data_IF_767850880811
#
_entry.id   IF_767850880811
#
_cell.length_a   1.000
_cell.length_b   1.000
_cell.length_c   1.000
_cell.angle_alpha   90.00
_cell.angle_beta   90.00
_cell.angle_gamma   90.00
#
_symmetry.space_group_name_H-M   'P 1'
#
loop_
_entity.id
_entity.type
_entity.pdbx_description
1 polymer ?
#
# COMPACT_ATOMS: atom_id res chain seq x y z
N UNK A 1 9.18 -7.38 -9.76
CA UNK A 1 9.82 -6.19 -8.43
C UNK A 1 9.60 -6.86 -7.22
N UNK A 2 10.24 -6.51 -6.63
CA UNK A 2 10.66 -7.36 -5.20
C UNK A 2 9.30 -6.70 -4.44
N UNK A 3 8.50 -7.03 -3.63
CA UNK A 3 7.58 -6.50 -2.71
C UNK A 3 8.14 -5.88 -1.34
N UNK A 4 8.44 -5.44 -0.80
CA UNK A 4 8.71 -4.74 0.65
C UNK A 4 8.02 -4.14 1.69
N UNK A 5 6.96 -3.37 1.04
CA UNK A 5 5.88 -2.53 1.63
C UNK A 5 5.07 -3.49 2.04
N UNK A 6 4.27 -5.08 0.73
CA UNK A 6 2.93 -5.28 1.22
C UNK A 6 3.52 -6.45 2.13
N UNK A 7 4.13 -7.00 1.96
CA UNK A 7 4.57 -8.31 3.14
C UNK A 7 4.42 -7.77 4.60
N UNK A 8 4.94 -6.18 5.22
CA UNK A 8 5.07 -5.84 6.25
C UNK A 8 2.97 -5.34 6.69
N UNK A 9 2.74 -5.06 5.57
CA UNK A 9 0.91 -4.93 6.20
C UNK A 9 0.60 -6.08 6.84
N UNK A 10 -0.50 -5.57 7.82
CA UNK A 10 -1.58 -6.50 8.50
C UNK A 10 -2.78 -6.67 7.86
N UNK A 11 -3.19 -7.99 8.31
CA UNK A 11 -4.30 -8.44 7.40
C UNK A 11 -5.14 -7.21 6.79
N UNK A 12 -5.52 -6.43 7.81
CA UNK A 12 -6.43 -5.55 7.68
C UNK A 12 -5.95 -4.51 6.46
N UNK A 13 -4.63 -3.87 6.57
CA UNK A 13 -3.81 -3.76 5.52
C UNK A 13 -3.77 -3.93 4.26
N UNK A 14 -3.73 -5.22 4.21
CA UNK A 14 -3.49 -5.64 2.98
C UNK A 14 -4.25 -5.54 2.28
N UNK A 15 -6.16 -6.10 2.77
CA UNK A 15 -6.99 -6.09 1.95
C UNK A 15 -7.69 -4.60 1.69
N UNK A 16 -7.15 -3.24 2.39
CA UNK A 16 -7.28 -2.01 2.53
C UNK A 16 -6.51 -1.79 0.71
N UNK A 17 -5.27 -2.02 0.89
CA UNK A 17 -4.32 -2.16 -0.44
C UNK A 17 -5.04 -2.72 -2.00
N UNK A 18 -5.55 -3.61 -1.13
CA UNK A 18 -5.93 -4.71 -2.90
C UNK A 18 -7.34 -4.13 -3.48
N UNK A 19 -7.90 -3.05 -2.26
CA UNK A 19 -9.25 -3.01 -3.10
C UNK A 19 -9.37 -2.00 -4.28
N UNK A 20 -9.91 -2.07 -5.09
CA UNK A 20 -10.25 -1.49 -6.08
C UNK A 20 -11.05 -0.92 -6.51
N UNK A 21 -12.26 -1.21 -5.68
CA UNK A 21 -13.71 -0.62 -5.82
C UNK A 21 -13.96 -0.09 -4.51
N UNK A 22 -14.56 1.27 -4.48
CA UNK A 22 -15.43 2.29 -3.15
C UNK A 22 -16.81 2.11 -3.25
N UNK A 23 -17.01 2.58 -2.48
CA UNK A 23 -18.96 3.10 -2.06
C UNK A 23 -19.25 3.00 -3.98
N UNK A 24 -20.66 2.73 -3.88
CA UNK A 24 -20.98 3.06 -5.85
C UNK A 24 -20.04 2.49 -6.76
N UNK A 25 -19.07 1.69 -6.84
CA UNK A 25 -18.40 1.38 -7.79
C UNK A 25 -17.65 2.63 -8.05
N UNK A 26 -17.12 3.36 -7.66
CA UNK A 26 -16.17 4.68 -7.78
C UNK A 26 -14.45 3.81 -7.94
N UNK A 27 -13.87 4.45 -8.09
CA UNK A 27 -12.29 4.04 -8.11
C UNK A 27 -11.69 3.94 -7.05
N UNK A 28 -11.42 3.19 -5.87
CA UNK A 28 -10.37 2.98 -4.96
C UNK A 28 -9.01 3.54 -4.53
N UNK A 29 -9.07 5.04 -4.51
CA UNK A 29 -8.14 5.68 -3.89
C UNK A 29 -7.20 4.68 -2.79
N UNK A 30 -5.90 4.43 -2.51
CA UNK A 30 -5.40 3.82 -1.43
C UNK A 30 -4.39 4.77 -0.99
N UNK A 31 -5.05 5.29 0.43
CA UNK A 31 -4.27 6.38 0.88
C UNK A 31 -3.43 6.01 2.40
N UNK A 32 -2.76 5.30 2.59
CA UNK A 32 -2.49 4.82 3.77
C UNK A 32 -2.14 6.05 4.95
N UNK A 33 -2.49 5.57 6.19
CA UNK A 33 -2.80 6.06 7.37
C UNK A 33 -1.02 6.47 7.96
N UNK A 34 -1.18 7.92 8.23
CA UNK A 34 -0.27 8.07 8.78
C UNK A 34 0.82 7.33 9.43
N UNK A 35 0.18 6.82 10.94
CA UNK A 35 0.92 5.32 12.04
C UNK A 35 1.44 4.34 10.97
N UNK A 36 0.74 3.81 9.80
CA UNK A 36 1.29 3.17 9.26
C UNK A 36 2.30 3.52 8.17
N UNK A 37 2.58 4.44 7.61
CA UNK A 37 3.53 5.42 7.01
C UNK A 37 4.69 5.30 8.01
N UNK A 38 4.55 5.86 9.36
CA UNK A 38 5.94 6.43 10.50
C UNK A 38 5.99 4.75 10.44
N UNK A 39 5.19 3.84 11.00
CA UNK A 39 6.10 2.64 11.38
C UNK A 39 6.93 1.84 10.59
N UNK A 40 6.51 1.60 9.22
CA UNK A 40 7.52 1.48 8.30
C UNK A 40 8.28 2.45 7.74
N UNK A 41 8.51 3.48 7.55
CA UNK A 41 9.98 4.56 7.61
C UNK A 41 10.41 3.95 8.91
N UNK A 42 10.59 3.91 9.56
CA UNK A 42 11.35 3.26 11.17
C UNK A 42 11.43 2.02 10.64
N UNK A 43 10.70 0.85 10.34
CA UNK A 43 11.20 -0.23 10.12
C UNK A 43 12.11 -0.43 8.35
N UNK A 44 12.04 0.50 8.23
CA UNK A 44 13.00 0.30 6.72
C UNK A 44 14.43 1.10 6.58
N UNK A 45 14.36 1.83 7.77
CA UNK A 45 15.17 3.16 7.35
C UNK A 45 15.01 4.30 6.02
N UNK A 46 13.51 4.04 5.99
CA UNK A 46 13.27 5.22 4.53
C UNK A 46 12.39 6.25 5.26
N UNK A 47 12.18 7.46 4.55
CA UNK A 47 11.95 8.77 4.78
C UNK A 47 10.11 8.40 4.46
N UNK A 48 9.41 9.03 4.71
CA UNK A 48 7.84 8.70 4.72
C UNK A 48 7.26 8.97 3.19
N UNK A 49 7.67 10.22 2.54
CA UNK A 49 7.47 10.24 1.36
C UNK A 49 7.97 9.43 0.30
N UNK A 50 9.23 8.34 0.22
CA UNK A 50 10.20 6.60 -0.46
C UNK A 50 8.84 5.99 0.04
N UNK A 51 8.82 5.63 1.21
CA UNK A 51 7.27 4.51 1.76
C UNK A 51 5.67 4.57 0.95
N UNK A 52 5.79 6.05 1.01
CA UNK A 52 4.20 5.90 0.19
C UNK A 52 4.38 5.86 -1.13
N UNK A 53 5.52 6.44 -1.95
CA UNK A 53 6.01 6.07 -3.44
C UNK A 53 6.26 4.64 -3.50
N UNK A 54 6.65 4.15 -2.79
CA UNK A 54 7.16 2.20 -2.76
C UNK A 54 5.85 1.76 -2.63
N UNK A 55 4.73 2.06 -1.73
CA UNK A 55 3.67 1.70 -1.62
C UNK A 55 2.49 1.57 -2.76
N UNK A 56 2.65 3.39 -3.94
CA UNK A 56 2.09 3.32 -4.60
C UNK A 56 2.13 2.39 -5.83
N UNK A 57 3.86 2.10 -6.08
CA UNK A 57 4.06 1.46 -7.47
C UNK A 57 4.03 0.08 -7.06
N UNK A 58 4.08 -0.55 -5.23
CA UNK A 58 3.81 -1.88 -5.04
C UNK A 58 1.90 -2.20 -5.51
N UNK A 59 1.08 -1.51 -4.85
CA UNK A 59 -0.19 -1.41 -5.40
C UNK A 59 -0.35 -1.59 -7.12
N UNK A 60 0.13 -0.64 -7.92
CA UNK A 60 -0.01 -0.62 -9.27
C UNK A 60 0.61 -2.54 -9.90
N UNK A 61 1.57 -2.77 -9.56
CA UNK A 61 2.32 -3.93 -9.57
C UNK A 61 1.27 -5.08 -9.59
N UNK A 62 0.69 -4.93 -8.30
CA UNK A 62 -0.30 -6.24 -7.45
C UNK A 62 -1.66 -5.79 -8.15
N UNK A 63 -1.85 -4.84 -8.69
CA UNK A 63 -3.12 -4.84 -9.14
C UNK A 63 -3.50 -5.43 -10.42
N UNK A 64 -2.07 -5.00 -11.09
CA UNK A 64 -2.05 -5.53 -12.93
C UNK A 64 -1.62 -7.06 -13.29
N UNK A 65 -1.88 -7.58 -12.09
CA UNK A 65 -1.06 -9.38 -12.15
C UNK A 65 -2.52 -10.00 -10.87
N UNK A 66 -3.53 -8.95 -10.37
CA UNK A 66 -4.71 -9.87 -9.80
C UNK A 66 -5.78 -10.22 -10.89
N UNK A 67 -6.24 -10.79 -10.89
CA UNK A 67 -7.04 -12.14 -12.40
C UNK A 67 -8.21 -10.87 -12.38
#
# INVERSE_FOLDING_TARGET
MQLVIFPRLSTRSKRAFLKQRGKYGRVYYYNPRWPLVERLSRELGMPAHEVIDRAWKEREFILKRLP
#
